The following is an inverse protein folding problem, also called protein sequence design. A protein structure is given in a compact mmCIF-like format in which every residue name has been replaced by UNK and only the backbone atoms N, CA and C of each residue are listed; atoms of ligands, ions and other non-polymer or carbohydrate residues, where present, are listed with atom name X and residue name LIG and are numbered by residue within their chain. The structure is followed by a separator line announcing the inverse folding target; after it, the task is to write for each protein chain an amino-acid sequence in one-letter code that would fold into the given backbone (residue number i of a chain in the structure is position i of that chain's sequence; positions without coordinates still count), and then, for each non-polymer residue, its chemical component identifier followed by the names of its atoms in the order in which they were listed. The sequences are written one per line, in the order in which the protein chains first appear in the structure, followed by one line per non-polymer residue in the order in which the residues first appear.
data_IF_752177605055
#
_entry.id   IF_752177605055
#
_cell.length_a   1.000
_cell.length_b   1.000
_cell.length_c   1.000
_cell.angle_alpha   90.00
_cell.angle_beta   90.00
_cell.angle_gamma   90.00
#
_symmetry.space_group_name_H-M   'P 1'
#
loop_
_entity.id
_entity.type
_entity.pdbx_description
1 polymer ?
#
# COMPACT_ATOMS: atom_id res chain seq x y z
N UNK A 1 22.71 -38.82 -27.07
CA UNK A 1 21.96 -37.59 -25.76
C UNK A 1 22.56 -36.16 -25.89
N UNK A 2 21.90 -35.24 -26.61
CA UNK A 2 22.84 -34.23 -26.85
C UNK A 2 21.29 -33.14 -25.61
N UNK A 3 22.10 -32.92 -24.27
CA UNK A 3 21.69 -31.91 -23.65
C UNK A 3 21.61 -30.58 -23.90
N UNK A 4 21.38 -29.69 -24.61
CA UNK A 4 21.38 -28.22 -24.73
C UNK A 4 20.60 -28.27 -23.21
N UNK A 5 21.66 -28.28 -22.46
CA UNK A 5 21.10 -26.63 -21.15
C UNK A 5 21.46 -25.98 -21.40
N UNK A 6 20.97 -24.39 -21.07
CA UNK A 6 21.53 -23.14 -20.94
C UNK A 6 20.72 -22.20 -22.27
N UNK A 7 19.47 -21.53 -21.72
CA UNK A 7 19.40 -20.08 -22.26
C UNK A 7 18.83 -19.68 -20.54
N UNK A 8 18.36 -20.46 -20.14
CA UNK A 8 17.55 -19.56 -18.46
C UNK A 8 18.44 -19.11 -17.42
N UNK A 9 19.72 -19.44 -17.53
CA UNK A 9 20.38 -18.70 -16.63
C UNK A 9 20.68 -17.30 -16.64
N UNK A 10 20.84 -16.22 -18.03
CA UNK A 10 20.77 -15.09 -18.58
C UNK A 10 19.82 -14.43 -18.04
N UNK A 11 18.64 -14.85 -18.19
CA UNK A 11 17.29 -14.63 -17.92
C UNK A 11 16.80 -13.89 -16.24
N UNK A 12 17.65 -15.18 -15.58
CA UNK A 12 17.69 -15.16 -14.39
C UNK A 12 18.12 -14.37 -13.41
N UNK A 13 19.82 -14.12 -14.08
CA UNK A 13 20.47 -12.70 -13.23
C UNK A 13 20.56 -11.64 -13.82
N UNK A 14 19.30 -11.16 -15.37
CA UNK A 14 18.60 -9.80 -15.45
C UNK A 14 17.78 -9.60 -14.13
N UNK A 15 17.03 -10.66 -14.09
CA UNK A 15 15.83 -10.61 -13.39
C UNK A 15 16.58 -9.91 -12.00
N UNK A 16 17.06 -10.97 -11.56
CA UNK A 16 17.73 -10.48 -10.38
C UNK A 16 18.71 -9.00 -9.92
N UNK A 17 19.24 -8.77 -10.96
CA UNK A 17 19.83 -7.70 -11.28
C UNK A 17 18.77 -6.06 -10.88
N UNK A 18 17.50 -6.10 -11.92
CA UNK A 18 16.90 -5.12 -12.09
C UNK A 18 15.93 -5.44 -10.33
N UNK A 19 15.67 -6.76 -10.09
CA UNK A 19 15.23 -6.67 -8.66
C UNK A 19 15.74 -5.97 -6.97
N UNK A 20 17.54 -5.78 -7.67
CA UNK A 20 18.56 -5.42 -6.81
C UNK A 20 18.16 -3.53 -7.03
N UNK A 21 18.79 -3.51 -8.10
CA UNK A 21 18.74 -1.98 -8.60
C UNK A 21 17.30 -1.52 -8.11
N UNK A 22 16.09 -2.06 -8.30
CA UNK A 22 14.99 -1.48 -7.91
C UNK A 22 14.66 -1.47 -6.23
N UNK A 23 15.06 -2.14 -5.83
CA UNK A 23 15.29 -2.13 -3.81
C UNK A 23 16.25 -1.00 -3.66
N UNK A 24 17.30 -0.76 -4.56
CA UNK A 24 17.82 0.05 -4.01
C UNK A 24 17.76 1.38 -3.98
N UNK A 25 17.03 1.85 -5.25
CA UNK A 25 16.21 3.23 -5.92
C UNK A 25 15.53 3.41 -4.67
N UNK A 26 14.27 2.19 -4.21
CA UNK A 26 13.27 2.92 -2.94
C UNK A 26 13.83 2.94 -2.23
N UNK A 27 15.10 2.18 -1.03
CA UNK A 27 15.86 2.43 -0.29
C UNK A 27 16.65 4.00 0.13
N UNK A 28 17.23 4.34 -1.11
CA UNK A 28 17.67 5.60 -1.51
C UNK A 28 16.40 6.59 -1.21
N UNK A 29 15.59 6.71 -2.00
CA UNK A 29 14.34 7.60 -2.53
C UNK A 29 13.47 7.97 -1.92
N UNK A 30 12.80 6.30 -0.84
CA UNK A 30 11.93 6.60 0.01
C UNK A 30 12.15 6.33 1.51
N UNK A 31 12.50 5.30 1.43
CA UNK A 31 12.77 4.71 3.16
C UNK A 31 14.23 5.14 3.67
N UNK A 32 15.11 6.02 3.03
CA UNK A 32 16.23 6.85 3.69
C UNK A 32 15.17 8.52 4.09
N UNK A 33 14.48 8.73 3.44
CA UNK A 33 14.12 10.07 3.08
C UNK A 33 13.10 10.16 4.70
N UNK A 34 12.18 8.66 4.62
CA UNK A 34 10.94 8.78 5.40
C UNK A 34 11.92 8.63 6.84
N UNK A 35 12.54 8.08 7.17
CA UNK A 35 13.67 7.61 8.15
C UNK A 35 14.47 8.92 8.97
N UNK A 36 15.13 9.52 7.85
CA UNK A 36 15.67 11.12 8.20
C UNK A 36 14.47 11.97 8.37
N UNK A 37 13.42 12.01 8.17
CA UNK A 37 11.80 13.25 7.90
C UNK A 37 11.29 12.72 8.86
N UNK A 38 11.40 11.10 9.51
CA UNK A 38 10.05 10.34 10.18
C UNK A 38 10.05 11.81 11.88
N UNK A 39 11.20 11.99 12.66
CA UNK A 39 11.50 13.24 13.99
C UNK A 39 10.26 14.62 13.54
N UNK A 40 10.25 14.77 12.31
CA UNK A 40 9.66 15.95 11.81
C UNK A 40 7.70 15.68 11.83
N UNK A 41 7.39 14.07 11.64
CA UNK A 41 6.07 14.04 11.29
C UNK A 41 5.45 14.29 12.73
N UNK A 42 4.74 14.98 12.92
CA UNK A 42 3.68 15.75 14.05
C UNK A 42 2.36 15.21 13.63
N UNK A 43 1.92 14.01 12.68
CA UNK A 43 0.77 14.06 11.85
C UNK A 43 -0.11 13.35 12.65
N UNK A 44 -0.29 13.33 14.12
CA UNK A 44 -1.30 13.32 15.16
C UNK A 44 -2.22 14.46 15.15
N UNK A 45 -1.63 15.37 14.64
CA UNK A 45 -3.09 16.50 14.15
C UNK A 45 -3.63 16.73 12.69
N UNK A 46 -2.95 15.63 11.91
CA UNK A 46 -3.53 15.79 10.81
C UNK A 46 -5.17 15.19 10.31
N UNK A 47 -6.20 15.79 10.16
CA UNK A 47 -7.37 15.36 9.97
C UNK A 47 -7.40 13.92 8.83
N UNK A 48 -7.89 12.69 9.38
CA UNK A 48 -8.24 11.55 8.24
C UNK A 48 -9.19 12.03 7.11
N UNK A 49 -8.80 11.85 5.82
CA UNK A 49 -8.84 12.36 4.93
C UNK A 49 -10.94 12.06 4.96
N UNK A 50 -11.66 12.99 4.59
CA UNK A 50 -13.36 12.61 4.56
C UNK A 50 -13.39 11.02 4.34
N UNK A 51 -13.48 10.87 2.98
CA UNK A 51 -13.41 9.67 2.69
C UNK A 51 -13.09 7.85 3.05
N UNK A 52 -11.64 8.31 3.51
CA UNK A 52 -10.57 7.07 3.96
C UNK A 52 -11.56 7.07 5.49
N UNK A 53 -12.41 8.73 6.24
CA UNK A 53 -12.70 7.91 7.38
C UNK A 53 -13.74 7.54 6.87
N UNK A 54 -15.02 7.96 6.36
CA UNK A 54 -16.38 7.54 5.83
C UNK A 54 -15.96 6.24 5.51
N UNK A 55 -15.05 5.24 4.95
CA UNK A 55 -14.86 4.04 4.77
C UNK A 55 -14.84 3.23 5.81
N UNK A 56 -14.09 3.96 6.96
CA UNK A 56 -13.32 3.33 7.94
C UNK A 56 -14.65 3.00 9.29
N UNK A 57 -15.38 3.99 9.32
CA UNK A 57 -16.39 4.41 9.90
C UNK A 57 -17.95 3.32 9.32
N UNK A 58 -17.80 3.05 8.02
CA UNK A 58 -18.94 2.05 7.26
C UNK A 58 -18.01 0.65 7.92
N UNK A 59 -17.53 0.32 8.53
CA UNK A 59 -17.00 -1.02 8.72
C UNK A 59 -17.82 -1.58 9.91
N UNK A 60 -18.10 -2.89 9.93
CA UNK A 60 -19.10 -3.51 10.80
C UNK A 60 -18.26 -3.45 12.28
N UNK A 61 -19.03 -3.38 13.18
CA UNK A 61 -18.32 -3.59 14.54
C UNK A 61 -17.73 -5.00 14.88
N UNK A 62 -16.55 -4.65 15.66
CA UNK A 62 -15.60 -6.60 15.38
C UNK A 62 -14.85 -6.94 14.70
N UNK A 63 -14.86 -5.98 13.09
CA UNK A 63 -13.96 -6.31 11.80
C UNK A 63 -12.63 -5.74 11.93
N UNK A 64 -12.20 -7.13 11.63
CA UNK A 64 -10.42 -7.20 11.53
C UNK A 64 -9.96 -6.12 10.54
N UNK A 65 -9.15 -4.71 10.23
CA UNK A 65 -8.91 -4.15 9.42
C UNK A 65 -7.09 -3.85 9.81
N UNK A 66 -6.53 -3.93 8.60
CA UNK A 66 -4.90 -3.55 8.48
C UNK A 66 -4.88 -2.11 7.54
N UNK A 67 -4.06 -1.11 8.37
CA UNK A 67 -3.51 0.05 7.53
C UNK A 67 -1.99 -0.78 7.22
N UNK A 68 -1.77 -0.89 5.88
CA UNK A 68 -0.42 -1.13 5.28
C UNK A 68 0.47 0.37 4.21
N UNK A 69 1.20 0.42 5.27
CA UNK A 69 1.92 1.72 5.30
C UNK A 69 1.11 2.80 6.29
N UNK A 70 1.18 2.46 7.26
CA UNK A 70 0.07 3.05 8.34
C UNK A 70 1.29 4.84 8.74
N UNK A 71 2.54 4.67 8.49
CA UNK A 71 3.36 5.28 9.06
C UNK A 71 3.40 5.82 10.67
N UNK A 72 2.88 6.98 10.89
CA UNK A 72 2.25 7.19 12.48
C UNK A 72 1.27 6.96 13.26
N UNK A 73 0.87 6.43 12.55
CA UNK A 73 -0.59 5.63 12.71
C UNK A 73 -2.14 6.33 12.51
N UNK A 74 -2.13 7.47 11.57
CA UNK A 74 -3.78 8.87 11.37
C UNK A 74 -4.43 8.31 11.40
N UNK A 75 -4.54 6.79 10.54
CA UNK A 75 -6.47 6.00 10.37
C UNK A 75 -6.60 4.97 11.52
N UNK A 76 -5.55 4.54 12.39
CA UNK A 76 -5.77 4.03 12.89
C UNK A 76 -6.98 3.86 14.34
N UNK A 77 -7.58 5.45 14.77
CA UNK A 77 -8.10 5.58 15.80
C UNK A 77 -9.53 6.10 15.17
N UNK A 78 -9.75 6.26 13.86
CA UNK A 78 -11.33 6.84 13.67
C UNK A 78 -12.41 5.62 13.92
N UNK A 79 -12.38 4.70 13.77
CA UNK A 79 -13.19 3.89 14.45
C UNK A 79 -13.17 3.06 15.58
N UNK A 80 -13.88 3.08 16.63
CA UNK A 80 -13.15 2.74 17.75
C UNK A 80 -14.34 1.20 17.91
N UNK A 81 -15.22 1.03 16.97
CA UNK A 81 -15.95 -0.42 17.06
C UNK A 81 -14.97 -1.74 16.65
N UNK A 82 -14.28 -1.49 15.82
CA UNK A 82 -13.20 -2.15 15.01
C UNK A 82 -11.59 -2.19 15.62
N UNK A 83 -11.55 -3.88 15.09
CA UNK A 83 -10.13 -3.95 15.97
C UNK A 83 -9.04 -3.62 14.39
N UNK A 84 -8.19 -2.61 14.92
CA UNK A 84 -6.89 -1.84 13.75
C UNK A 84 -5.75 -2.39 14.33
N UNK A 85 -4.70 -2.65 12.73
CA UNK A 85 -3.53 -2.74 13.09
C UNK A 85 -2.94 -1.92 12.19
N UNK A 86 -1.60 -1.46 12.44
CA UNK A 86 -0.50 -0.77 11.35
C UNK A 86 0.57 -1.84 10.97
N UNK A 87 0.73 -1.60 9.74
CA UNK A 87 2.40 -1.76 9.61
C UNK A 87 2.89 -0.83 8.68
N UNK A 88 4.43 -0.61 8.81
CA UNK A 88 4.93 0.50 7.88
C UNK A 88 6.61 -0.60 8.00
N UNK A 89 7.26 -0.02 6.31
CA UNK A 89 8.25 -0.02 6.61
C UNK A 89 9.69 0.52 7.51
N UNK A 90 8.89 1.96 7.82
CA UNK A 90 9.77 3.17 8.23
C UNK A 90 9.76 2.54 9.87
N UNK A 91 10.74 2.10 10.18
CA UNK A 91 10.82 1.66 11.94
C UNK A 91 10.66 2.77 12.52
N UNK A 92 11.22 3.98 12.37
CA UNK A 92 11.14 5.39 13.39
C UNK A 92 9.59 5.92 13.62
N UNK A 93 8.67 5.33 12.46
CA UNK A 93 7.30 5.92 11.78
C UNK A 93 6.30 5.03 12.68
N UNK A 94 6.54 3.64 12.89
CA UNK A 94 6.20 2.63 13.41
C UNK A 94 6.33 2.94 15.13
N UNK A 95 7.42 3.72 16.13
CA UNK A 95 7.67 3.76 16.81
C UNK A 95 7.00 4.64 17.30
N UNK A 96 6.92 5.66 16.51
CA UNK A 96 5.94 7.10 16.96
C UNK A 96 4.47 6.59 16.70
N UNK A 97 3.84 5.51 15.80
CA UNK A 97 2.52 5.10 15.88
C UNK A 97 2.58 3.91 17.46
N UNK A 98 3.32 3.36 17.80
CA UNK A 98 3.23 2.59 19.02
C UNK A 98 3.67 3.62 20.43
N UNK A 99 4.28 4.70 20.34
CA UNK A 99 4.36 5.16 21.49
C UNK A 99 2.62 6.26 21.76
N UNK A 100 1.85 6.47 20.44
CA UNK A 100 0.62 7.04 20.00
C UNK A 100 -0.51 5.55 20.81
N UNK A 101 0.17 4.56 21.71
CA UNK A 101 -0.49 3.41 21.64
C UNK A 101 -1.61 3.13 20.26
N UNK A 102 -1.31 2.44 19.33
CA UNK A 102 -1.30 2.19 18.18
C UNK A 102 -0.80 0.80 18.01
N UNK A 103 -1.69 -0.36 18.00
CA UNK A 103 -1.09 -1.93 17.17
C UNK A 103 -0.64 -1.77 16.21
N UNK A 104 0.80 -1.98 15.98
CA UNK A 104 1.47 -0.96 15.03
C UNK A 104 3.17 -2.59 14.87
N UNK A 105 3.88 -3.07 13.99
CA UNK A 105 4.62 -3.72 13.37
C UNK A 105 5.66 -2.98 12.30
N UNK A 106 6.66 -3.66 11.55
CA UNK A 106 7.82 -3.09 10.51
C UNK A 106 7.28 -4.25 9.69
N UNK A 107 6.74 -4.31 8.86
CA UNK A 107 6.88 -5.26 7.70
C UNK A 107 7.13 -4.74 6.39
N UNK A 108 7.44 -5.11 5.41
CA UNK A 108 7.92 -5.32 4.10
C UNK A 108 6.44 -5.81 3.41
N UNK A 109 5.82 -5.01 2.71
CA UNK A 109 4.87 -5.02 2.02
C UNK A 109 4.73 -5.91 0.75
N UNK A 110 6.04 -6.09 0.49
CA UNK A 110 6.18 -7.43 -0.71
C UNK A 110 5.87 -8.39 -0.35
N UNK A 111 5.59 -8.55 1.21
CA UNK A 111 6.13 -10.23 2.14
C UNK A 111 5.33 -9.52 3.68
N UNK A 112 4.00 -9.85 3.19
CA UNK A 112 3.49 -9.38 4.43
C UNK A 112 3.46 -10.73 5.45
N UNK A 113 3.57 -10.77 7.05
CA UNK A 113 3.65 -11.19 7.71
C UNK A 113 2.14 -11.52 8.28
N UNK A 114 1.56 -12.06 7.64
CA UNK A 114 0.18 -12.33 7.77
C UNK A 114 -0.24 -13.85 7.36
N UNK A 115 -1.04 -14.45 8.25
CA UNK A 115 -2.20 -15.85 7.47
C UNK A 115 -2.65 -14.93 6.20
N UNK A 116 -3.08 -15.90 5.43
CA UNK A 116 -4.13 -15.81 4.41
C UNK A 116 -5.45 -15.67 5.14
N UNK A 117 -5.96 -14.70 4.23
CA UNK A 117 -7.74 -14.59 4.82
C UNK A 117 -7.62 -14.39 5.88
N UNK A 118 -7.28 -13.63 6.78
CA UNK A 118 -7.57 -12.93 7.70
C UNK A 118 -7.97 -11.37 8.42
N UNK A 119 -8.24 -10.81 7.28
CA UNK A 119 -8.45 -9.20 7.64
C UNK A 119 -9.77 -9.19 6.72
N UNK A 120 -10.78 -8.25 7.53
CA UNK A 120 -11.83 -8.42 6.19
C UNK A 120 -11.66 -6.60 5.68
N UNK A 121 -11.00 -5.82 6.11
CA UNK A 121 -10.84 -4.74 5.08
C UNK A 121 -8.83 -4.33 5.03
N UNK A 122 -8.30 -3.84 4.51
CA UNK A 122 -7.10 -3.50 3.75
C UNK A 122 -7.27 -2.13 3.76
N UNK A 123 -6.80 -1.26 3.92
CA UNK A 123 -6.43 0.11 3.43
C UNK A 123 -5.09 0.42 3.10
N UNK A 124 -4.56 0.72 2.48
CA UNK A 124 -3.02 1.29 2.07
C UNK A 124 -3.27 3.14 1.36
N UNK A 125 -3.04 3.75 1.95
CA UNK A 125 -3.38 5.33 1.98
C UNK A 125 -1.83 6.11 1.47
N UNK A 126 -1.33 6.36 0.36
CA UNK A 126 -0.35 6.98 -0.09
C UNK A 126 0.96 6.06 -0.28
N UNK A 127 1.05 4.71 -0.66
CA UNK A 127 2.45 3.82 -0.51
C UNK A 127 2.73 3.47 -1.94
N UNK A 128 1.75 2.70 -2.13
CA UNK A 128 2.31 1.86 -3.63
C UNK A 128 2.78 2.73 -4.67
N UNK A 129 2.99 4.17 -4.47
CA UNK A 129 3.63 4.60 -6.02
C UNK A 129 4.85 4.72 -5.24
N UNK A 130 5.54 4.42 -4.25
CA UNK A 130 6.25 4.10 -3.61
C UNK A 130 7.93 3.36 -4.19
N UNK A 131 6.68 2.17 -4.97
CA UNK A 131 7.89 0.86 -5.71
C UNK A 131 7.87 1.37 -6.84
N UNK A 132 9.35 1.26 -7.33
CA UNK A 132 9.87 1.35 -8.47
C UNK A 132 9.64 0.81 -9.88
N UNK A 133 9.48 -0.63 -9.38
CA UNK A 133 8.46 -0.95 -10.93
C UNK A 133 7.37 -1.67 -10.62
N UNK A 134 6.76 -1.90 -11.84
CA UNK A 134 5.28 -2.48 -11.79
C UNK A 134 5.55 -3.71 -11.24
N UNK A 135 6.21 -4.77 -11.32
CA UNK A 135 5.84 -6.12 -10.80
C UNK A 135 5.83 -5.94 -9.12
N UNK A 136 6.70 -5.34 -8.42
CA UNK A 136 6.72 -4.43 -6.88
C UNK A 136 5.21 -3.92 -6.79
N UNK A 137 5.06 -3.22 -7.08
CA UNK A 137 3.22 -2.81 -7.12
C UNK A 137 2.64 -4.23 -7.31
N UNK A 138 2.55 -4.55 -8.42
CA UNK A 138 1.31 -6.09 -8.57
C UNK A 138 1.51 -6.91 -7.16
N UNK A 139 2.92 -7.14 -6.82
CA UNK A 139 3.12 -8.31 -5.67
C UNK A 139 2.87 -7.64 -4.15
N UNK A 140 2.87 -6.25 -4.03
CA UNK A 140 2.04 -5.62 -2.80
C UNK A 140 0.86 -5.73 -2.83
N UNK A 141 0.18 -5.51 -4.35
CA UNK A 141 -1.44 -5.66 -4.52
C UNK A 141 -1.74 -7.51 -3.91
N UNK A 142 -1.15 -7.84 -4.38
CA UNK A 142 -0.96 -9.47 -4.45
C UNK A 142 -1.04 -9.88 -3.00
N UNK A 143 -0.08 -9.46 -2.14
CA UNK A 143 -0.03 -10.07 -0.92
C UNK A 143 -1.16 -9.13 0.17
N UNK A 144 -1.63 -8.25 -0.43
CA UNK A 144 -2.89 -7.28 0.41
C UNK A 144 -3.70 -7.96 0.03
N UNK A 145 -4.58 -8.27 -1.61
CA UNK A 145 -5.83 -9.43 -1.75
C UNK A 145 -5.43 -10.44 -0.93
N UNK A 146 -4.26 -11.52 -0.29
CA UNK A 146 -4.04 -12.71 0.23
C UNK A 146 -4.86 -12.82 1.24
N UNK A 147 -4.52 -11.91 1.86
CA UNK A 147 -4.45 -11.55 3.53
C UNK A 147 -6.07 -10.97 3.62
N UNK A 148 -6.64 -10.61 2.73
CA UNK A 148 -8.46 -10.64 2.75
C UNK A 148 -9.12 -11.94 3.06
N UNK A 149 -10.09 -11.94 3.95
CA UNK A 149 -10.99 -12.78 3.77
C UNK A 149 -11.83 -12.34 2.32
N UNK A 150 -12.33 -13.79 2.09
CA UNK A 150 -13.58 -13.78 0.62
C UNK A 150 -14.03 -12.61 0.95
N UNK A 151 -14.42 -12.19 0.18
CA UNK A 151 -15.58 -10.71 0.56
C UNK A 151 -15.46 -9.74 1.08
N UNK A 152 -13.89 -9.31 1.44
CA UNK A 152 -13.19 -8.55 2.09
C UNK A 152 -13.08 -7.32 0.98
N UNK A 153 -12.44 -6.00 1.86
CA UNK A 153 -12.91 -4.79 0.98
C UNK A 153 -11.27 -4.48 1.10
N UNK A 154 -10.74 -3.76 -0.18
CA UNK A 154 -9.55 -3.07 -0.13
C UNK A 154 -9.80 -1.32 -0.87
N UNK A 155 -9.25 -0.46 0.39
CA UNK A 155 -9.19 0.69 -0.48
C UNK A 155 -7.67 1.30 -0.81
N UNK A 156 -7.23 1.05 -1.91
CA UNK A 156 -6.03 2.22 -1.91
C UNK A 156 -5.76 3.52 -2.61
N UNK A 157 -5.36 4.55 -1.75
CA UNK A 157 -5.22 5.61 -2.32
C UNK A 157 -3.55 5.98 -2.65
N UNK A 158 -3.49 6.33 -4.23
CA UNK A 158 -2.10 6.75 -4.65
C UNK A 158 -2.18 8.10 -5.46
N UNK A 159 -0.93 8.75 -5.42
CA UNK A 159 -0.87 9.87 -6.19
C UNK A 159 -0.84 9.56 -7.96
N UNK A 160 -1.77 10.58 -8.34
CA UNK A 160 -2.05 11.28 -9.78
C UNK A 160 -0.93 11.95 -10.12
N UNK A 161 -0.32 11.38 -11.38
CA UNK A 161 0.71 12.11 -11.77
C UNK A 161 0.18 13.54 -12.51
N UNK A 162 -1.37 13.62 -13.03
CA UNK A 162 -2.34 14.92 -13.23
C UNK A 162 -1.97 16.12 -12.36
N UNK A 163 -1.23 16.81 -12.07
CA UNK A 163 -1.07 18.04 -11.16
C UNK A 163 -1.20 18.97 -12.32
N UNK A 164 -2.16 20.29 -11.80
CA UNK A 164 -2.93 21.27 -13.24
C UNK A 164 -1.13 22.33 -13.38
N UNK A 165 -0.22 21.90 -12.71
CA UNK A 165 1.40 22.58 -12.86
C UNK A 165 2.11 21.96 -12.88
N UNK A 166 2.16 20.60 -13.15
CA UNK A 166 3.95 19.92 -13.46
C UNK A 166 3.18 18.56 -14.79
N UNK A 167 4.11 19.03 -15.78
CA UNK A 167 4.38 17.98 -17.11
C UNK A 167 5.54 17.67 -16.67
N UNK A 168 5.63 15.89 -16.66
CA UNK A 168 6.70 15.48 -16.87
C UNK A 168 6.96 14.50 -17.91
N UNK A 169 7.60 14.59 -18.71
CA UNK A 169 8.50 14.30 -19.94
C UNK A 169 8.21 12.89 -20.56
N UNK A 170 8.15 11.95 -19.63
CA UNK A 170 8.30 10.66 -19.68
C UNK A 170 6.99 9.77 -18.89
N UNK A 171 6.15 9.25 -19.35
CA UNK A 171 4.81 8.58 -19.05
C UNK A 171 5.12 6.94 -18.12
N UNK A 172 5.75 7.26 -17.12
CA UNK A 172 5.57 5.84 -16.36
C UNK A 172 4.48 5.17 -16.86
N UNK A 173 4.59 3.94 -17.30
CA UNK A 173 3.16 2.77 -17.82
C UNK A 173 2.35 2.54 -16.62
N UNK A 174 2.44 2.68 -15.48
CA UNK A 174 1.70 2.90 -14.67
C UNK A 174 0.76 3.87 -13.76
N UNK A 175 0.32 5.26 -14.20
CA UNK A 175 0.04 6.03 -13.79
C UNK A 175 -1.28 6.20 -14.43
N UNK A 176 -2.36 5.02 -14.72
CA UNK A 176 -4.08 5.39 -15.08
C UNK A 176 -4.27 7.15 -14.20
N UNK A 177 -4.92 8.10 -14.86
CA UNK A 177 -5.34 9.20 -14.78
C UNK A 177 -6.28 8.98 -13.86
N UNK A 178 -5.60 9.29 -12.38
CA UNK A 178 -6.63 8.46 -10.78
C UNK A 178 -6.48 9.67 -10.30
N UNK A 179 -7.29 10.51 -10.29
CA UNK A 179 -8.34 10.93 -8.99
C UNK A 179 -9.25 9.29 -8.25
N UNK A 180 -8.80 7.96 -8.13
CA UNK A 180 -9.65 6.88 -8.52
C UNK A 180 -8.96 6.54 -7.04
N UNK A 181 -10.15 6.73 -6.66
CA UNK A 181 -10.71 5.95 -5.23
C UNK A 181 -10.77 4.50 -5.94
N UNK A 182 -10.33 3.75 -5.37
CA UNK A 182 -10.26 2.37 -6.25
C UNK A 182 -10.76 1.10 -4.77
N UNK A 183 -12.09 0.75 -4.36
CA UNK A 183 -12.66 0.18 -3.24
C UNK A 183 -12.16 -0.87 -4.56
N UNK A 184 -11.91 -2.32 -4.16
CA UNK A 184 -12.34 -3.47 -5.01
C UNK A 184 -12.65 -4.24 -3.64
N UNK A 185 -13.88 -5.04 -4.23
CA UNK A 185 -14.42 -5.80 -3.57
C UNK A 185 -14.48 -7.17 -4.00
N UNK A 186 -13.25 -8.37 -3.14
CA UNK A 186 -13.03 -9.58 -4.02
C UNK A 186 -14.35 -10.21 -3.63
N UNK A 187 -14.75 -10.53 -4.58
CA UNK A 187 -16.07 -11.83 -4.44
C UNK A 187 -15.40 -13.13 -5.36
N UNK A 188 -15.18 -14.26 -4.83
CA UNK A 188 -14.63 -15.41 -5.71
C UNK A 188 -14.58 -15.68 -7.20
N UNK A 189 -15.89 -14.65 -7.70
CA UNK A 189 -16.48 -15.46 -8.95
C UNK A 189 -16.22 -14.29 -9.92
N UNK A 190 -15.85 -12.89 -9.88
CA UNK A 190 -15.61 -11.92 -11.00
C UNK A 190 -15.05 -10.33 -10.21
N UNK A 191 -13.66 -10.07 -11.05
CA UNK A 191 -12.93 -8.91 -10.64
C UNK A 191 -13.72 -7.71 -11.14
N UNK A 192 -14.44 -7.22 -10.42
CA UNK A 192 -15.52 -5.85 -10.61
C UNK A 192 -14.80 -4.75 -9.72
N UNK A 193 -13.77 -4.22 -10.50
CA UNK A 193 -13.67 -2.44 -9.96
C UNK A 193 -14.97 -1.76 -10.30
N UNK A 194 -15.59 -1.17 -9.13
CA UNK A 194 -16.31 0.06 -9.01
C UNK A 194 -15.71 1.38 -9.40
N UNK A 195 -16.00 1.83 -10.26
CA UNK A 195 -15.15 2.97 -10.71
C UNK A 195 -16.28 4.39 -10.40
N UNK A 196 -16.66 5.03 -9.56
CA UNK A 196 -17.71 6.26 -9.01
C UNK A 196 -16.31 7.44 -9.60
N UNK A 197 -16.81 7.83 -10.78
CA UNK A 197 -16.57 9.19 -11.32
C UNK A 197 -17.67 10.00 -10.44
N UNK A 198 -17.00 10.93 -9.74
CA UNK A 198 -17.94 12.14 -9.53
C UNK A 198 -17.61 13.65 -10.09
N UNK A 199 -18.96 14.18 -10.34
CA UNK A 199 -18.44 15.68 -10.60
C UNK A 199 -17.75 16.36 -9.89
N UNK A 200 -16.66 17.51 -11.14
CA UNK A 200 -16.03 18.49 -9.54
C UNK A 200 -17.08 19.78 -9.54
N UNK A 201 -17.15 20.13 -8.57
CA UNK A 201 -17.61 21.76 -8.26
C UNK A 201 -16.17 22.25 -7.55
#
# INVERSE_FOLDING_TARGET
VNTQLLPVQGSILLFYRMEYEATQLEKQHVHSVYESTAPYFNEVQSKAWPKVRQFLLEQEPGSLIVDIGCGTGKYLSVNSEIYNLGCDYCKPLVEIAKNNKHEVMVCDNLNLPFRDQCFDTVISIGVIHHFSTKQRRIQAIKEMARILVPGGRIMLYVWAMEQKSRRFEKQDVFVLKIKLILTIMISHRTWKATQSKLPIR
#
